data_IF_323404963891
#
_entry.id   IF_323404963891
#
_cell.length_a   1.000
_cell.length_b   1.000
_cell.length_c   1.000
_cell.angle_alpha   90.00
_cell.angle_beta   90.00
_cell.angle_gamma   90.00
#
_symmetry.space_group_name_H-M   'P 1'
#
loop_
_entity.id
_entity.type
_entity.pdbx_description
1 polymer ?
#
# COMPACT_ATOMS: atom_id res chain seq x y z
N UNK A 1 -16.67 45.08 8.43
CA UNK A 1 -17.38 43.74 8.17
C UNK A 1 -16.31 43.27 7.06
N UNK A 2 -16.37 44.14 5.71
CA UNK A 2 -16.05 43.54 4.61
C UNK A 2 -14.34 43.32 5.05
N UNK A 3 -13.29 44.04 5.64
CA UNK A 3 -12.03 44.23 6.38
C UNK A 3 -11.61 42.92 6.61
N UNK A 4 -12.71 42.36 7.63
CA UNK A 4 -12.02 40.74 8.57
C UNK A 4 -13.24 39.73 7.67
N UNK A 5 -14.04 40.38 6.35
CA UNK A 5 -13.98 39.47 5.38
C UNK A 5 -12.78 38.90 4.91
N UNK A 6 -12.57 39.96 4.30
CA UNK A 6 -11.09 39.75 3.77
C UNK A 6 -10.21 39.06 3.65
N UNK A 7 -9.63 39.08 5.07
CA UNK A 7 -8.41 38.75 5.97
C UNK A 7 -8.80 37.14 6.68
N UNK A 8 -10.02 36.72 6.74
CA UNK A 8 -10.73 35.43 7.03
C UNK A 8 -10.84 34.25 6.14
N UNK A 9 -10.54 35.62 4.71
CA UNK A 9 -10.48 34.30 3.59
C UNK A 9 -9.36 34.28 3.32
N UNK A 10 -8.37 35.37 3.34
CA UNK A 10 -7.01 34.87 2.63
C UNK A 10 -5.61 34.10 3.67
N UNK A 11 -5.96 34.55 5.07
CA UNK A 11 -5.25 33.79 6.07
C UNK A 11 -5.52 32.24 5.57
N UNK A 12 -6.66 31.60 5.90
CA UNK A 12 -6.95 29.78 5.06
C UNK A 12 -6.32 29.54 4.20
N UNK A 13 -6.50 31.06 3.01
CA UNK A 13 -6.06 30.29 1.23
C UNK A 13 -4.77 30.47 1.52
N UNK A 14 -3.82 30.97 2.11
CA UNK A 14 -2.72 30.88 2.44
C UNK A 14 -1.52 29.43 3.36
N UNK A 15 -2.75 29.59 4.14
CA UNK A 15 -2.25 28.15 5.28
C UNK A 15 -2.50 26.66 3.97
N UNK A 16 -3.16 26.89 3.63
CA UNK A 16 -3.10 25.68 2.56
C UNK A 16 -2.70 25.56 1.44
N UNK A 17 -2.26 27.04 1.01
CA UNK A 17 -0.76 27.23 0.03
C UNK A 17 0.35 26.33 0.63
N UNK A 18 0.68 26.31 1.68
CA UNK A 18 1.41 25.94 2.34
C UNK A 18 2.08 24.57 2.57
N UNK A 19 0.55 24.15 3.05
CA UNK A 19 0.32 22.32 2.73
C UNK A 19 0.34 21.54 1.60
N UNK A 20 -0.15 22.24 0.31
CA UNK A 20 -0.12 21.94 -0.67
C UNK A 20 1.15 21.66 -1.41
N UNK A 21 2.16 23.01 -1.15
CA UNK A 21 3.66 22.69 -1.40
C UNK A 21 4.35 21.09 -1.37
N UNK A 22 4.16 20.64 0.29
CA UNK A 22 5.04 19.66 0.25
C UNK A 22 4.15 18.45 -0.06
N UNK A 23 2.78 18.63 -0.52
CA UNK A 23 2.01 17.61 -0.63
C UNK A 23 2.02 17.08 -1.89
N UNK A 24 2.30 18.08 -2.84
CA UNK A 24 2.27 17.86 -4.60
C UNK A 24 4.19 17.57 -4.33
N UNK A 25 5.31 17.88 -3.82
CA UNK A 25 6.12 17.33 -4.20
C UNK A 25 6.32 16.01 -3.40
N UNK A 26 5.75 15.48 -2.42
CA UNK A 26 5.45 14.37 -1.90
C UNK A 26 4.65 13.01 -3.01
N UNK A 27 3.68 13.93 -3.73
CA UNK A 27 2.94 13.01 -4.76
C UNK A 27 3.94 13.05 -6.04
N UNK A 28 4.32 13.50 -6.35
CA UNK A 28 5.38 14.13 -7.69
C UNK A 28 6.54 12.85 -7.44
N UNK A 29 6.84 12.72 -5.87
CA UNK A 29 8.37 12.06 -6.17
C UNK A 29 7.66 10.02 -5.99
N UNK A 30 6.89 10.29 -5.67
CA UNK A 30 6.08 8.72 -5.44
C UNK A 30 6.01 8.57 -6.72
N UNK A 31 5.71 9.24 -7.97
CA UNK A 31 4.77 8.57 -8.85
C UNK A 31 6.08 8.38 -10.25
N UNK A 32 7.21 8.47 -9.66
CA UNK A 32 8.54 8.46 -9.95
C UNK A 32 9.11 6.94 -10.09
N UNK A 33 8.33 6.04 -10.71
CA UNK A 33 8.85 4.75 -10.88
C UNK A 33 9.88 4.82 -11.92
N UNK A 34 11.19 5.53 -11.86
CA UNK A 34 12.06 5.34 -12.20
C UNK A 34 13.00 4.11 -11.97
N UNK A 35 13.12 3.04 -11.24
CA UNK A 35 13.90 2.13 -10.72
C UNK A 35 13.51 1.39 -11.20
N UNK A 36 13.76 0.27 -12.46
CA UNK A 36 13.90 -0.75 -13.13
C UNK A 36 13.38 -1.85 -11.51
N UNK A 37 12.48 -1.98 -11.54
CA UNK A 37 12.63 -3.10 -10.15
C UNK A 37 12.65 -4.66 -10.81
N UNK A 38 13.73 -4.78 -9.79
CA UNK A 38 14.41 -6.33 -9.81
C UNK A 38 13.69 -7.30 -9.68
N UNK A 39 12.31 -7.03 -8.76
CA UNK A 39 11.51 -8.75 -8.38
C UNK A 39 10.21 -7.66 -8.83
N UNK A 40 9.14 -8.40 -9.14
CA UNK A 40 7.92 -8.11 -9.56
C UNK A 40 7.10 -9.21 -8.79
N UNK A 41 5.68 -9.04 -7.85
CA UNK A 41 5.02 -9.63 -7.23
C UNK A 41 3.48 -9.46 -7.76
N UNK A 42 2.73 -10.14 -7.97
CA UNK A 42 1.55 -9.45 -7.87
C UNK A 42 0.89 -10.40 -6.94
N UNK A 43 -0.49 -9.36 -6.38
CA UNK A 43 -0.96 -9.34 -4.93
C UNK A 43 -2.77 -9.63 -5.46
N UNK A 44 -3.30 -10.80 -5.44
CA UNK A 44 -4.44 -10.91 -6.05
C UNK A 44 -5.14 -10.97 -4.41
N UNK A 45 -6.39 -10.11 -5.07
CA UNK A 45 -6.95 -10.54 -3.54
C UNK A 45 -8.80 -11.24 -3.85
N UNK A 46 -8.49 -12.16 -3.18
CA UNK A 46 -9.91 -12.71 -3.31
C UNK A 46 -10.90 -12.81 -2.15
N UNK A 47 -12.42 -13.04 -2.03
CA UNK A 47 -12.94 -12.85 -1.19
C UNK A 47 -12.49 -13.74 0.37
N UNK A 48 -11.93 -12.90 1.40
CA UNK A 48 -11.71 -13.29 2.24
C UNK A 48 -9.96 -14.16 2.17
N UNK A 49 -9.42 -14.10 1.19
CA UNK A 49 -7.61 -14.30 1.35
C UNK A 49 -7.07 -13.86 0.22
N UNK A 50 -5.79 -13.85 -0.07
CA UNK A 50 -4.54 -13.26 -0.78
C UNK A 50 -4.03 -14.41 -1.54
N UNK A 51 -4.09 -14.47 -2.46
CA UNK A 51 -3.33 -14.88 -3.41
C UNK A 51 -1.51 -14.24 -3.90
N UNK A 52 -0.73 -14.86 -3.64
CA UNK A 52 0.80 -13.59 -3.97
C UNK A 52 1.49 -14.62 -5.37
N UNK A 53 1.70 -14.14 -6.41
CA UNK A 53 2.33 -14.57 -7.68
C UNK A 53 3.99 -14.16 -8.12
N UNK A 54 5.13 -14.28 -8.13
CA UNK A 54 6.12 -14.48 -8.82
C UNK A 54 6.38 -14.63 -9.98
N UNK A 55 6.52 -13.38 -10.85
CA UNK A 55 6.16 -13.32 -12.22
C UNK A 55 7.56 -13.27 -12.84
N UNK A 56 8.28 -13.06 -12.37
CA UNK A 56 10.14 -12.69 -12.75
C UNK A 56 10.96 -13.90 -12.94
N UNK A 57 10.21 -15.19 -11.90
CA UNK A 57 11.08 -16.35 -11.75
C UNK A 57 10.16 -17.64 -13.09
N UNK A 58 10.53 -17.03 -14.20
CA UNK A 58 9.66 -18.50 -15.51
C UNK A 58 11.40 -18.85 -15.90
N UNK A 59 11.97 -19.75 -15.52
CA UNK A 59 13.35 -20.59 -15.68
C UNK A 59 12.80 -21.51 -16.70
N UNK A 60 11.61 -22.22 -16.70
CA UNK A 60 11.22 -22.92 -17.71
C UNK A 60 9.41 -23.15 -17.27
N UNK A 61 9.34 -22.95 -18.77
CA UNK A 61 7.75 -22.66 -19.21
C UNK A 61 6.72 -23.30 -18.25
N UNK A 62 6.87 -23.86 -17.19
CA UNK A 62 5.82 -24.19 -16.21
C UNK A 62 6.04 -23.67 -14.39
N UNK A 63 5.31 -22.61 -14.51
CA UNK A 63 4.77 -22.77 -12.92
C UNK A 63 5.43 -21.41 -12.13
N UNK A 64 4.71 -20.10 -12.90
CA UNK A 64 4.86 -19.20 -11.24
C UNK A 64 5.16 -19.43 -10.31
N UNK A 65 5.53 -19.18 -8.94
CA UNK A 65 5.56 -19.25 -7.65
C UNK A 65 3.99 -18.92 -7.63
N UNK A 66 3.27 -19.36 -6.88
CA UNK A 66 1.51 -18.59 -6.59
C UNK A 66 1.66 -19.51 -5.38
N UNK A 67 0.91 -19.31 -4.41
CA UNK A 67 0.55 -19.21 -3.33
C UNK A 67 -0.63 -18.66 -2.53
N UNK A 68 -1.81 -19.46 -2.14
CA UNK A 68 -3.00 -18.35 -1.05
C UNK A 68 -2.26 -18.06 0.45
N UNK A 69 -2.97 -17.31 0.69
CA UNK A 69 -2.37 -16.53 1.88
C UNK A 69 -3.76 -16.53 2.82
N UNK A 70 -4.23 -17.81 3.55
CA UNK A 70 -5.33 -17.14 4.85
C UNK A 70 -5.33 -16.67 6.33
N UNK A 71 -6.25 -15.98 6.76
CA UNK A 71 -5.71 -15.92 8.08
C UNK A 71 -5.70 -16.98 9.21
N UNK A 72 -5.30 -17.17 10.15
CA UNK A 72 -4.88 -18.54 10.77
C UNK A 72 -6.13 -18.47 11.85
N UNK A 73 -7.27 -19.49 11.79
CA UNK A 73 -8.19 -19.39 13.02
C UNK A 73 -7.79 -19.34 14.40
N UNK A 74 -8.78 -18.73 15.30
CA UNK A 74 -7.74 -18.43 16.84
C UNK A 74 -7.56 -20.19 17.50
N UNK A 75 -8.08 -20.91 16.96
CA UNK A 75 -8.18 -22.20 17.65
C UNK A 75 -6.80 -23.09 17.18
N UNK A 76 -6.06 -22.39 16.35
CA UNK A 76 -4.54 -22.86 15.31
C UNK A 76 -3.49 -21.79 15.80
N UNK A 77 -3.70 -20.87 16.92
CA UNK A 77 -2.50 -20.45 16.82
C UNK A 77 -1.74 -20.27 17.66
N UNK A 78 -0.36 -20.28 17.80
CA UNK A 78 0.19 -20.96 18.53
C UNK A 78 0.95 -19.63 19.62
N UNK A 79 1.17 -19.62 20.57
CA UNK A 79 1.64 -18.79 21.72
C UNK A 79 2.57 -17.94 21.07
N UNK A 80 1.60 -16.40 21.21
CA UNK A 80 3.00 -15.95 20.75
C UNK A 80 2.45 -15.32 18.93
N UNK A 81 1.91 -15.91 19.14
CA UNK A 81 1.29 -15.16 17.04
C UNK A 81 -0.04 -14.75 17.17
N UNK A 82 -0.03 -13.60 16.36
CA UNK A 82 -1.19 -12.31 16.68
C UNK A 82 -2.90 -12.62 15.63
N UNK A 83 -3.70 -12.34 16.62
CA UNK A 83 -4.70 -12.82 16.54
C UNK A 83 -5.38 -11.22 15.53
N UNK A 84 -5.67 -12.53 14.64
CA UNK A 84 -6.60 -11.67 12.77
C UNK A 84 -5.13 -10.89 12.04
N UNK A 85 -4.04 -11.09 12.64
CA UNK A 85 -2.96 -10.64 11.74
C UNK A 85 -1.59 -11.62 11.20
N UNK A 86 -1.99 -13.17 11.68
CA UNK A 86 -1.36 -14.25 11.09
C UNK A 86 -1.76 -14.63 10.04
N UNK A 87 -1.19 -15.32 9.35
CA UNK A 87 -0.92 -16.11 7.79
C UNK A 87 -0.71 -17.26 7.92
N UNK A 88 -1.52 -18.07 7.39
CA UNK A 88 -0.38 -19.73 6.62
C UNK A 88 0.78 -19.43 5.94
N UNK A 89 0.44 -18.98 5.08
CA UNK A 89 1.59 -18.45 3.76
C UNK A 89 1.70 -16.78 4.09
N UNK A 90 3.47 -16.96 4.15
CA UNK A 90 3.92 -15.72 4.54
C UNK A 90 4.34 -15.45 2.83
N UNK A 91 4.40 -13.78 2.41
CA UNK A 91 4.87 -13.32 1.29
C UNK A 91 6.45 -12.75 2.22
#
# INVERSE_FOLDING_TARGET
GTTIEILWTIFPSIILMFIAIPSFALLYSMDEVVVDPAITIKAIGHQWYWTYEYSDYNSSDEQSLTFDSYMIPEDDLELGQLRLLEVDNRV
#
